data_IF_559426879163
#
_entry.id   IF_559426879163
#
_cell.length_a   1.000
_cell.length_b   1.000
_cell.length_c   1.000
_cell.angle_alpha   90.00
_cell.angle_beta   90.00
_cell.angle_gamma   90.00
#
_symmetry.space_group_name_H-M   'P 1'
#
loop_
_entity.id
_entity.type
_entity.pdbx_description
1 polymer ?
#
# COMPACT_ATOMS: atom_id res chain seq x y z
N UNK A 1 -36.96 27.67 12.80
CA UNK A 1 -36.26 26.44 12.95
C UNK A 1 -36.93 25.55 12.95
N UNK A 2 -37.13 24.97 11.10
CA UNK A 2 -38.42 24.01 11.17
C UNK A 2 -37.24 23.39 9.32
N UNK A 3 -36.02 23.98 9.27
CA UNK A 3 -35.34 23.53 8.26
C UNK A 3 -34.00 22.32 7.84
N UNK A 4 -33.86 21.89 9.03
CA UNK A 4 -32.53 20.96 9.57
C UNK A 4 -33.26 19.58 9.35
N UNK A 5 -34.50 19.23 9.38
CA UNK A 5 -34.70 17.41 8.79
C UNK A 5 -34.36 16.64 7.29
N UNK A 6 -34.84 17.78 6.73
CA UNK A 6 -34.95 17.54 4.97
C UNK A 6 -33.46 16.63 4.54
N UNK A 7 -32.36 17.08 5.16
CA UNK A 7 -31.37 16.24 4.47
C UNK A 7 -31.17 15.20 3.60
N UNK A 8 -31.72 13.89 4.23
CA UNK A 8 -32.07 12.75 4.19
C UNK A 8 -32.70 12.79 2.89
N UNK A 9 -33.64 12.99 2.63
CA UNK A 9 -34.45 13.29 0.94
C UNK A 9 -34.34 14.05 -0.14
N UNK A 10 -33.37 14.50 -0.24
CA UNK A 10 -33.62 15.49 -1.14
C UNK A 10 -33.57 14.14 -2.62
N UNK A 11 -34.43 14.31 -3.37
CA UNK A 11 -33.96 13.29 -4.71
C UNK A 11 -32.85 13.71 -5.28
N UNK A 12 -32.56 15.42 -5.32
CA UNK A 12 -30.92 15.04 -5.74
C UNK A 12 -29.83 15.04 -5.27
N UNK A 13 -29.96 14.75 -3.86
CA UNK A 13 -28.43 14.45 -3.13
C UNK A 13 -28.54 12.44 -3.53
N UNK A 14 -29.76 11.76 -3.46
CA UNK A 14 -29.78 10.43 -3.68
C UNK A 14 -29.14 9.86 -5.06
N UNK A 15 -29.54 10.84 -5.85
CA UNK A 15 -29.67 10.81 -7.40
C UNK A 15 -27.72 11.03 -7.51
N UNK A 16 -27.41 12.19 -6.94
CA UNK A 16 -25.54 12.14 -7.01
C UNK A 16 -24.79 11.23 -6.51
N UNK A 17 -25.48 11.10 -5.28
CA UNK A 17 -24.93 10.05 -4.11
C UNK A 17 -24.62 8.72 -5.25
N UNK A 18 -25.88 8.04 -5.47
CA UNK A 18 -26.16 6.68 -6.46
C UNK A 18 -24.59 7.14 -7.70
N UNK A 19 -25.36 7.76 -7.84
CA UNK A 19 -23.85 8.21 -9.11
C UNK A 19 -22.77 8.20 -8.89
N UNK A 20 -22.52 9.04 -8.28
CA UNK A 20 -20.84 8.46 -7.94
C UNK A 20 -20.66 7.56 -7.03
N UNK A 21 -21.35 7.34 -6.27
CA UNK A 21 -21.50 5.69 -5.68
C UNK A 21 -21.22 4.62 -6.63
N UNK A 22 -21.77 4.32 -7.53
CA UNK A 22 -21.33 3.63 -8.84
C UNK A 22 -20.13 3.58 -9.70
N UNK A 23 -19.65 4.76 -9.88
CA UNK A 23 -18.56 5.35 -11.03
C UNK A 23 -17.34 4.95 -9.94
N UNK A 24 -17.35 5.61 -8.65
CA UNK A 24 -16.12 5.10 -8.02
C UNK A 24 -16.17 3.74 -7.44
N UNK A 25 -16.82 2.48 -7.11
CA UNK A 25 -17.04 1.58 -7.09
C UNK A 25 -16.37 0.73 -8.02
N UNK A 26 -16.89 1.20 -9.22
CA UNK A 26 -16.66 0.81 -10.99
C UNK A 26 -14.88 0.62 -11.11
N UNK A 27 -15.14 2.49 -11.17
CA UNK A 27 -13.25 2.60 -11.04
C UNK A 27 -12.27 2.12 -10.04
N UNK A 28 -13.10 1.90 -8.59
CA UNK A 28 -11.82 0.77 -8.06
C UNK A 28 -11.34 -0.27 -8.31
N UNK A 29 -12.85 -0.92 -8.85
CA UNK A 29 -12.83 -2.75 -9.39
C UNK A 29 -11.75 -2.42 -10.42
N UNK A 30 -11.89 -1.71 -11.67
CA UNK A 30 -11.25 -1.59 -12.64
C UNK A 30 -8.97 -1.64 -12.23
N UNK A 31 -9.37 -0.52 -11.33
CA UNK A 31 -8.34 0.51 -11.19
C UNK A 31 -7.29 -0.41 -10.45
N UNK A 32 -7.65 -1.22 -9.70
CA UNK A 32 -7.06 -2.24 -9.01
C UNK A 32 -6.35 -2.98 -9.37
N UNK A 33 -6.53 -3.63 -10.97
CA UNK A 33 -5.81 -4.27 -11.97
C UNK A 33 -4.79 -3.35 -12.58
N UNK A 34 -4.91 -2.23 -12.43
CA UNK A 34 -4.10 -1.27 -13.11
C UNK A 34 -2.68 -0.97 -11.84
N UNK A 35 -3.28 -0.83 -10.50
CA UNK A 35 -2.59 -0.53 -9.55
C UNK A 35 -1.59 -1.66 -9.45
N UNK A 36 -1.97 -2.63 -9.47
CA UNK A 36 -1.06 -4.41 -9.46
C UNK A 36 -0.28 -4.29 -10.75
N UNK A 37 -0.40 -3.79 -11.79
CA UNK A 37 0.46 -3.55 -12.90
C UNK A 37 1.95 -2.38 -12.06
N UNK A 38 1.61 -1.56 -11.09
CA UNK A 38 2.63 -0.87 -10.94
C UNK A 38 2.48 0.85 -12.12
N UNK A 39 1.54 0.46 -12.93
CA UNK A 39 1.31 1.56 -13.88
C UNK A 39 0.13 2.65 -13.43
N UNK A 40 0.59 3.03 -11.84
CA UNK A 40 -0.12 4.18 -10.93
C UNK A 40 -0.41 5.31 -11.71
N UNK A 41 0.72 5.93 -12.52
CA UNK A 41 0.16 7.35 -13.39
C UNK A 41 -0.31 7.31 -14.84
N UNK A 42 -0.31 5.85 -14.92
CA UNK A 42 -1.28 5.75 -16.64
C UNK A 42 -2.56 6.41 -16.39
N UNK A 43 -3.41 6.30 -15.30
CA UNK A 43 -4.77 6.93 -15.16
C UNK A 43 -4.85 8.81 -15.34
N UNK A 44 -4.13 9.05 -14.71
CA UNK A 44 -3.75 10.40 -14.78
C UNK A 44 -3.42 11.00 -16.23
N UNK A 45 -2.50 10.00 -16.49
CA UNK A 45 -1.99 10.62 -17.82
C UNK A 45 -3.47 10.27 -18.85
N UNK A 46 -4.01 8.99 -19.32
CA UNK A 46 -5.03 9.41 -19.63
C UNK A 46 -5.70 9.88 -19.66
N UNK A 47 -6.60 10.48 -18.08
CA UNK A 47 -7.53 11.56 -18.00
C UNK A 47 -7.17 12.87 -18.51
N UNK A 48 -5.83 13.03 -18.83
CA UNK A 48 -5.56 14.41 -19.32
C UNK A 48 -5.16 14.30 -20.63
N UNK A 49 -5.34 12.84 -21.49
CA UNK A 49 -5.20 12.84 -22.79
C UNK A 49 -6.54 12.77 -23.11
N UNK A 50 -7.79 12.61 -22.67
CA UNK A 50 -8.91 12.60 -23.02
C UNK A 50 -9.01 13.97 -23.68
N UNK A 51 -8.89 14.95 -23.34
CA UNK A 51 -9.17 16.38 -23.23
C UNK A 51 -8.92 16.65 -25.01
N UNK A 52 -7.89 16.62 -26.11
CA UNK A 52 -7.81 16.46 -27.32
C UNK A 52 -9.32 16.03 -28.13
N UNK A 53 -9.33 14.99 -27.51
CA UNK A 53 -10.44 14.28 -28.62
C UNK A 53 -11.82 14.53 -28.13
N UNK A 54 -12.35 14.63 -26.89
CA UNK A 54 -13.59 15.84 -26.50
C UNK A 54 -13.58 17.27 -27.05
N UNK A 55 -12.11 17.70 -27.58
CA UNK A 55 -12.55 19.06 -28.24
C UNK A 55 -12.80 18.81 -29.57
N UNK A 56 -11.92 17.97 -30.15
CA UNK A 56 -12.43 17.17 -31.21
C UNK A 56 -13.64 16.84 -31.91
N UNK A 57 -14.65 16.33 -31.21
CA UNK A 57 -15.66 15.27 -31.08
C UNK A 57 -16.19 16.99 -31.09
N UNK A 58 -16.26 17.53 -30.30
CA UNK A 58 -17.30 18.58 -30.06
C UNK A 58 -17.00 19.69 -31.22
N UNK A 59 -15.65 19.76 -32.00
CA UNK A 59 -15.72 20.92 -33.44
C UNK A 59 -16.52 20.46 -34.20
N UNK A 60 -16.45 18.65 -34.30
CA UNK A 60 -17.81 18.12 -35.60
C UNK A 60 -18.88 17.92 -35.05
N UNK A 61 -19.56 17.94 -34.24
CA UNK A 61 -20.52 17.82 -33.65
C UNK A 61 -21.34 19.41 -33.91
N UNK A 62 -20.87 20.23 -33.17
CA UNK A 62 -20.93 21.62 -32.84
C UNK A 62 -22.01 21.71 -31.55
N UNK A 63 -22.36 20.27 -31.21
CA UNK A 63 -23.18 20.51 -30.08
C UNK A 63 -22.15 19.52 -28.40
N UNK A 64 -23.21 19.93 -27.43
CA UNK A 64 -22.67 18.83 -26.10
C UNK A 64 -23.07 17.48 -26.09
N UNK A 65 -23.69 16.62 -26.88
CA UNK A 65 -24.11 15.51 -27.01
C UNK A 65 -23.07 14.88 -26.15
N UNK A 66 -23.83 13.91 -24.67
CA UNK A 66 -22.60 13.22 -24.23
C UNK A 66 -21.65 12.11 -25.17
N UNK A 67 -22.88 11.54 -25.80
CA UNK A 67 -22.35 10.39 -26.83
C UNK A 67 -21.08 10.72 -27.86
N UNK A 68 -21.14 12.08 -28.51
CA UNK A 68 -20.11 12.58 -28.88
C UNK A 68 -18.47 12.77 -28.06
N UNK A 69 -19.14 13.41 -27.62
CA UNK A 69 -18.15 13.93 -26.66
C UNK A 69 -17.36 12.63 -25.81
N UNK A 70 -18.13 11.42 -25.45
CA UNK A 70 -17.38 10.37 -24.63
C UNK A 70 -16.44 9.32 -25.59
N UNK A 71 -17.36 9.42 -27.29
CA UNK A 71 -16.33 9.07 -28.19
C UNK A 71 -15.25 9.35 -28.72
N UNK A 72 -15.33 10.90 -28.33
CA UNK A 72 -13.95 11.68 -28.93
C UNK A 72 -12.73 11.41 -27.34
N UNK A 73 -13.63 11.33 -26.26
CA UNK A 73 -12.45 10.60 -24.80
C UNK A 73 -11.98 9.30 -25.16
N UNK A 74 -13.03 8.55 -25.40
CA UNK A 74 -12.46 6.98 -26.10
C UNK A 74 -11.54 6.96 -26.71
N UNK A 75 -11.89 7.53 -27.82
CA UNK A 75 -10.59 7.62 -29.07
C UNK A 75 -9.45 8.13 -28.76
N UNK A 76 -9.28 9.66 -27.87
CA UNK A 76 -8.47 9.95 -27.54
C UNK A 76 -7.47 9.13 -26.73
N UNK A 77 -8.21 9.00 -25.73
CA UNK A 77 -7.51 8.07 -24.45
C UNK A 77 -6.94 6.36 -25.09
N UNK A 78 -7.50 6.07 -25.99
CA UNK A 78 -7.09 4.68 -26.43
C UNK A 78 -6.06 5.04 -27.17
N UNK A 79 -5.91 6.27 -28.32
CA UNK A 79 -4.35 6.35 -28.82
C UNK A 79 -3.12 7.00 -27.72
N UNK A 80 -3.59 7.40 -26.66
CA UNK A 80 -2.52 8.24 -25.30
C UNK A 80 -1.98 6.94 -25.18
N UNK A 81 -2.93 5.91 -24.73
CA UNK A 81 -2.33 4.80 -23.97
C UNK A 81 -1.70 3.65 -25.15
N UNK A 82 -1.58 4.25 -26.53
CA UNK A 82 -1.69 3.25 -27.30
C UNK A 82 0.03 3.79 -27.73
N UNK A 83 -0.38 4.96 -27.54
CA UNK A 83 1.67 6.12 -28.07
C UNK A 83 2.17 5.47 -26.76
N UNK A 84 2.18 5.64 -25.56
CA UNK A 84 3.05 5.39 -24.07
C UNK A 84 2.48 3.83 -24.14
N UNK A 85 2.19 2.77 -24.77
CA UNK A 85 3.10 1.34 -24.69
C UNK A 85 3.95 1.44 -26.17
N UNK A 86 3.44 2.06 -27.12
CA UNK A 86 4.76 1.91 -28.11
C UNK A 86 5.71 2.81 -27.66
N UNK A 87 5.98 4.07 -27.19
CA UNK A 87 7.64 4.55 -26.79
C UNK A 87 7.98 3.75 -25.79
N UNK A 88 7.23 3.36 -25.02
CA UNK A 88 8.08 2.70 -23.78
C UNK A 88 8.48 1.26 -24.09
N UNK A 89 8.07 0.70 -25.09
CA UNK A 89 8.65 -0.84 -25.69
C UNK A 89 9.64 -0.34 -26.76
N UNK A 90 9.86 0.39 -27.74
CA UNK A 90 10.51 0.37 -28.85
C UNK A 90 11.49 1.90 -29.11
N UNK A 91 11.20 2.33 -27.61
CA UNK A 91 12.52 3.52 -27.54
C UNK A 91 13.29 3.48 -26.19
N UNK A 92 14.41 3.89 -26.02
CA UNK A 92 15.23 3.59 -24.61
C UNK A 92 14.63 4.40 -23.25
N UNK A 93 13.41 4.78 -23.33
CA UNK A 93 12.52 5.62 -22.14
C UNK A 93 12.29 4.92 -21.52
N UNK A 94 12.41 5.09 -20.05
CA UNK A 94 11.45 4.40 -19.45
C UNK A 94 9.54 4.88 -18.80
N UNK A 95 9.18 3.70 -18.34
CA UNK A 95 8.23 3.85 -18.72
C UNK A 95 7.05 4.95 -17.99
N UNK A 96 7.68 5.68 -16.77
CA UNK A 96 6.99 6.89 -16.81
C UNK A 96 7.45 8.58 -17.34
N UNK A 97 8.98 8.18 -18.34
CA UNK A 97 8.88 9.22 -19.10
C UNK A 97 8.37 9.32 -20.03
N UNK A 98 7.62 8.33 -20.92
CA UNK A 98 6.75 7.80 -22.34
C UNK A 98 5.61 8.18 -21.37
N UNK A 99 4.56 7.72 -20.46
CA UNK A 99 3.58 8.49 -19.95
C UNK A 99 3.99 9.96 -19.70
N UNK A 100 4.82 10.75 -19.13
CA UNK A 100 4.90 12.05 -18.96
C UNK A 100 4.80 12.98 -20.35
N UNK A 101 5.92 12.38 -21.01
CA UNK A 101 5.36 12.65 -22.74
C UNK A 101 4.23 13.06 -23.19
N UNK A 102 3.97 11.84 -23.51
CA UNK A 102 1.92 11.75 -23.81
C UNK A 102 1.44 12.58 -23.53
N UNK A 103 1.43 12.52 -22.11
CA UNK A 103 0.69 13.10 -20.87
C UNK A 103 0.62 14.87 -21.59
N UNK A 104 2.28 15.17 -21.45
CA UNK A 104 2.14 16.84 -22.15
C UNK A 104 1.86 17.33 -22.88
N UNK A 105 2.21 15.64 -24.50
CA UNK A 105 1.63 16.46 -25.83
C UNK A 105 0.41 16.35 -25.72
N UNK A 106 -0.75 15.13 -25.82
CA UNK A 106 -1.92 15.72 -25.38
C UNK A 106 -2.55 16.36 -24.60
N UNK A 107 -2.33 16.56 -23.31
CA UNK A 107 -2.62 17.63 -22.53
C UNK A 107 -2.72 19.36 -23.56
N UNK A 108 -1.19 19.49 -23.68
CA UNK A 108 -0.52 21.04 -24.42
C UNK A 108 -2.21 20.81 -25.90
N UNK A 109 -2.06 19.94 -26.57
CA UNK A 109 -2.86 19.79 -27.82
C UNK A 109 -4.51 20.05 -27.48
N UNK A 110 -4.78 19.36 -26.14
CA UNK A 110 -6.38 19.43 -25.56
C UNK A 110 -6.76 21.34 -25.02
N UNK A 111 -5.71 21.98 -24.28
CA UNK A 111 -5.69 22.88 -24.11
C UNK A 111 -6.26 24.24 -25.01
N UNK A 112 -4.93 24.13 -26.15
CA UNK A 112 -4.72 24.59 -27.61
C UNK A 112 -6.65 24.62 -28.16
N UNK A 113 -6.44 23.44 -28.25
CA UNK A 113 -8.28 23.13 -29.08
C UNK A 113 -9.08 23.69 -27.84
N UNK A 114 -9.02 23.38 -26.67
CA UNK A 114 -10.52 24.16 -25.85
C UNK A 114 -10.47 25.84 -26.19
N UNK A 115 -9.18 26.22 -25.88
CA UNK A 115 -8.96 27.88 -25.89
C UNK A 115 -9.48 28.05 -27.36
N UNK A 116 -8.91 27.39 -28.62
CA UNK A 116 -9.27 27.51 -29.55
C UNK A 116 -11.14 27.83 -30.00
N UNK A 117 -11.33 26.86 -28.86
CA UNK A 117 -12.93 26.98 -28.76
C UNK A 117 -13.95 27.53 -28.70
N UNK A 118 -13.25 28.06 -27.02
CA UNK A 118 -13.86 29.65 -26.15
C UNK A 118 -13.74 30.80 -27.34
N UNK A 119 -12.91 30.60 -27.92
CA UNK A 119 -12.68 32.47 -29.41
C UNK A 119 -13.88 32.01 -30.44
N UNK A 120 -14.31 31.10 -30.58
CA UNK A 120 -15.02 30.82 -31.65
C UNK A 120 -16.84 31.57 -31.27
N UNK A 121 -17.18 32.73 -32.18
CA UNK A 121 -18.11 33.48 -31.96
C UNK A 121 -19.64 32.41 -31.79
N UNK A 122 -19.62 31.61 -31.87
CA UNK A 122 -21.20 30.37 -31.05
C UNK A 122 -21.22 30.18 -30.36
N UNK A 123 -22.41 31.14 -29.45
CA UNK A 123 -22.62 30.95 -28.08
C UNK A 123 -23.00 29.99 -27.61
N UNK A 124 -22.79 28.99 -28.00
CA UNK A 124 -22.53 27.52 -27.45
C UNK A 124 -21.13 26.86 -26.50
N UNK A 125 -20.43 27.71 -26.42
CA UNK A 125 -18.87 27.77 -26.12
C UNK A 125 -19.32 27.63 -24.42
N UNK A 126 -19.81 27.90 -23.75
CA UNK A 126 -19.77 28.05 -22.09
C UNK A 126 -19.99 26.90 -21.28
N UNK A 127 -19.13 26.25 -21.11
CA UNK A 127 -19.47 24.79 -20.19
C UNK A 127 -18.09 23.65 -20.64
N UNK A 128 -17.31 24.36 -21.29
CA UNK A 128 -16.41 23.15 -22.11
C UNK A 128 -15.24 23.14 -20.71
N UNK A 129 -15.44 24.07 -19.71
CA UNK A 129 -14.53 23.82 -18.75
C UNK A 129 -14.71 23.23 -17.71
N UNK A 130 -15.86 23.20 -17.73
CA UNK A 130 -16.98 21.80 -16.39
C UNK A 130 -16.68 20.51 -16.85
N UNK A 131 -16.45 20.33 -18.10
CA UNK A 131 -15.87 18.88 -18.31
C UNK A 131 -14.41 18.66 -17.22
N UNK A 132 -13.80 20.21 -16.88
CA UNK A 132 -12.40 19.25 -16.49
C UNK A 132 -12.93 19.12 -14.79
N UNK A 133 -13.77 20.05 -14.72
CA UNK A 133 -14.15 19.79 -12.53
C UNK A 133 -15.44 18.97 -12.51
N UNK A 134 -16.22 18.21 -13.79
CA UNK A 134 -17.21 17.59 -13.67
C UNK A 134 -18.36 18.51 -13.07
N UNK A 135 -19.74 17.65 -13.69
CA UNK A 135 -21.36 18.50 -12.93
C UNK A 135 -21.74 17.19 -11.99
N UNK A 136 -21.44 17.05 -11.45
CA UNK A 136 -21.91 15.86 -10.25
C UNK A 136 -23.31 16.48 -9.53
N UNK A 137 -22.85 17.58 -9.01
CA UNK A 137 -24.40 18.41 -8.51
C UNK A 137 -25.65 18.56 -9.67
N UNK A 138 -25.10 18.64 -10.91
CA UNK A 138 -26.54 18.85 -11.99
C UNK A 138 -26.67 17.65 -12.95
N UNK A 139 -26.04 16.05 -12.59
CA UNK A 139 -26.68 14.67 -12.87
C UNK A 139 -27.93 14.76 -12.42
N UNK A 140 -28.50 14.49 -14.12
CA UNK A 140 -29.93 13.64 -14.56
C UNK A 140 -30.13 12.86 -14.07
N UNK A 141 -31.46 12.11 -14.29
CA UNK A 141 -31.95 11.02 -13.62
C UNK A 141 -31.70 9.76 -14.82
N UNK A 142 -31.79 10.05 -16.14
CA UNK A 142 -31.26 9.81 -17.28
C UNK A 142 -29.88 9.65 -17.45
N UNK A 143 -29.22 10.26 -16.86
CA UNK A 143 -27.65 10.01 -16.15
C UNK A 143 -27.27 8.89 -15.69
N UNK A 144 -28.17 8.77 -14.49
CA UNK A 144 -27.84 7.65 -13.62
C UNK A 144 -28.28 6.47 -14.33
N UNK A 145 -28.71 6.10 -15.03
CA UNK A 145 -29.23 4.58 -16.00
C UNK A 145 -27.81 4.26 -16.94
N UNK A 146 -27.64 5.93 -17.29
CA UNK A 146 -26.36 5.05 -18.55
C UNK A 146 -24.98 5.23 -17.31
N UNK A 147 -24.53 5.92 -16.16
CA UNK A 147 -23.83 5.71 -15.46
C UNK A 147 -23.98 4.18 -14.81
N UNK A 148 -25.12 3.59 -14.64
CA UNK A 148 -25.42 2.79 -13.72
C UNK A 148 -25.34 1.60 -14.66
N UNK A 149 -25.59 1.23 -16.21
CA UNK A 149 -25.37 0.31 -17.10
C UNK A 149 -24.00 0.34 -17.42
N UNK A 150 -23.34 1.43 -17.80
CA UNK A 150 -21.54 0.99 -17.52
C UNK A 150 -20.54 0.73 -16.33
N UNK A 151 -21.24 1.37 -15.48
CA UNK A 151 -20.43 0.69 -13.97
C UNK A 151 -20.77 -0.80 -14.09
N UNK A 152 -21.97 -1.54 -14.45
CA UNK A 152 -22.27 -3.05 -14.58
C UNK A 152 -21.49 -3.39 -15.20
N UNK A 153 -21.51 -2.90 -16.42
CA UNK A 153 -20.43 -3.30 -17.22
C UNK A 153 -19.04 -3.68 -17.25
N UNK A 154 -18.69 -2.98 -16.59
CA UNK A 154 -17.11 -2.64 -16.14
C UNK A 154 -16.78 -3.85 -15.14
N UNK A 155 -18.05 -4.00 -13.65
CA UNK A 155 -17.79 -4.34 -12.76
C UNK A 155 -17.81 -6.07 -13.43
N UNK A 156 -18.61 -6.05 -14.30
CA UNK A 156 -18.96 -7.93 -14.64
C UNK A 156 -18.15 -8.35 -15.70
N UNK A 157 -17.55 -7.67 -16.30
CA UNK A 157 -16.34 -7.87 -17.50
C UNK A 157 -15.40 -8.08 -17.02
N UNK A 158 -14.91 -7.03 -15.57
CA UNK A 158 -13.79 -7.64 -14.76
C UNK A 158 -13.72 -8.39 -13.69
N UNK A 159 -15.40 -9.23 -13.55
CA UNK A 159 -15.57 -10.38 -12.57
C UNK A 159 -15.56 -11.38 -13.92
N UNK A 160 -15.80 -11.58 -15.20
CA UNK A 160 -15.93 -12.79 -15.79
C UNK A 160 -14.33 -12.63 -16.51
N UNK A 161 -13.76 -11.93 -16.93
CA UNK A 161 -11.87 -12.35 -17.00
C UNK A 161 -10.86 -11.65 -15.54
N UNK A 162 -12.01 -12.37 -14.21
CA UNK A 162 -10.87 -11.67 -13.06
C UNK A 162 -9.25 -12.66 -13.11
N UNK A 163 -9.75 -14.22 -13.67
CA UNK A 163 -8.34 -14.87 -13.83
C UNK A 163 -7.26 -14.47 -14.53
N UNK A 164 -7.86 -14.34 -15.93
CA UNK A 164 -7.20 -13.82 -16.95
C UNK A 164 -6.54 -12.45 -16.65
N UNK A 165 -7.19 -11.26 -15.98
CA UNK A 165 -6.70 -10.17 -15.57
C UNK A 165 -5.44 -10.18 -14.47
N UNK A 166 -6.15 -11.19 -13.72
CA UNK A 166 -5.16 -11.65 -12.69
C UNK A 166 -3.48 -12.19 -13.07
N UNK A 167 -3.39 -12.78 -13.51
CA UNK A 167 -2.60 -13.99 -14.34
C UNK A 167 -1.75 -12.52 -15.42
N UNK A 168 -2.50 -12.01 -16.18
CA UNK A 168 -2.00 -11.19 -16.79
C UNK A 168 -0.92 -9.93 -16.28
N UNK A 169 -1.38 -9.58 -14.35
CA UNK A 169 -1.05 -8.52 -13.73
C UNK A 169 -0.21 -8.96 -12.95
N UNK A 170 0.34 -10.62 -12.68
CA UNK A 170 0.91 -10.71 -11.75
C UNK A 170 2.36 -11.26 -12.88
N UNK A 171 2.09 -12.46 -14.07
CA UNK A 171 3.16 -13.18 -15.11
C UNK A 171 2.61 -13.31 -16.21
N UNK A 172 2.59 -11.90 -16.98
CA UNK A 172 2.28 -11.89 -18.51
C UNK A 172 2.85 -13.04 -19.46
N UNK A 173 4.26 -13.51 -18.95
CA UNK A 173 4.96 -14.45 -19.56
C UNK A 173 4.52 -16.04 -19.23
N UNK A 174 4.24 -16.14 -18.06
CA UNK A 174 3.22 -17.10 -17.82
C UNK A 174 1.82 -17.45 -18.22
N UNK A 175 1.29 -16.34 -18.55
CA UNK A 175 0.06 -16.48 -18.75
C UNK A 175 0.09 -16.88 -20.72
N UNK A 176 1.10 -16.27 -21.58
CA UNK A 176 1.44 -16.53 -22.85
C UNK A 176 1.72 -17.63 -22.74
N UNK A 177 2.65 -19.03 -21.89
CA UNK A 177 2.68 -19.88 -22.26
C UNK A 177 1.19 -20.93 -21.76
N UNK A 178 0.24 -19.94 -21.30
CA UNK A 178 -0.62 -21.29 -21.22
C UNK A 178 -1.80 -21.07 -22.35
N UNK A 179 -1.82 -20.20 -23.27
CA UNK A 179 -1.86 -19.84 -24.54
C UNK A 179 -3.10 -19.16 -24.40
N UNK A 180 -2.92 -17.96 -23.46
CA UNK A 180 -3.67 -17.17 -23.27
C UNK A 180 -3.17 -16.05 -24.10
N UNK A 181 -4.18 -15.32 -24.83
CA UNK A 181 -4.64 -14.38 -25.78
C UNK A 181 -3.89 -12.82 -25.10
N UNK A 182 -2.27 -13.08 -24.72
CA UNK A 182 -1.86 -11.85 -24.14
C UNK A 182 -2.85 -10.53 -24.47
N UNK A 183 -2.10 -10.73 -25.79
CA UNK A 183 -2.24 -9.76 -26.12
C UNK A 183 -3.87 -8.72 -26.42
N UNK A 184 -4.40 -9.71 -26.89
CA UNK A 184 -6.38 -9.17 -26.73
C UNK A 184 -6.59 -8.91 -25.22
N UNK A 185 -6.24 -9.81 -24.17
CA UNK A 185 -6.57 -8.98 -22.56
C UNK A 185 -6.02 -7.90 -22.28
N UNK A 186 -5.25 -7.61 -22.82
CA UNK A 186 -4.06 -6.59 -22.42
C UNK A 186 -5.43 -5.02 -23.05
N UNK A 187 -5.31 -5.17 -24.08
CA UNK A 187 -6.55 -4.33 -25.07
C UNK A 187 -7.67 -4.50 -24.60
N UNK A 188 -8.35 -5.17 -23.83
CA UNK A 188 -9.48 -5.15 -23.06
C UNK A 188 -9.55 -4.81 -21.98
N UNK A 189 -8.21 -4.88 -20.79
CA UNK A 189 -8.14 -4.30 -19.54
C UNK A 189 -8.16 -2.96 -19.48
N UNK A 190 -7.05 -2.47 -20.82
CA UNK A 190 -7.14 -0.81 -21.25
C UNK A 190 -7.95 -0.43 -21.74
N UNK A 191 -8.70 -0.88 -22.31
CA UNK A 191 -10.27 -0.35 -23.19
C UNK A 191 -11.31 -0.17 -21.70
N UNK A 192 -10.93 -1.51 -20.49
CA UNK A 192 -11.95 -0.55 -19.33
C UNK A 192 -11.84 0.02 -18.84
N UNK A 193 -10.45 0.20 -18.39
CA UNK A 193 -10.26 1.60 -17.83
C UNK A 193 -10.22 3.00 -18.33
N UNK A 194 -10.15 3.18 -20.01
CA UNK A 194 -10.41 4.25 -20.47
C UNK A 194 -11.86 4.16 -20.40
N UNK A 195 -12.60 3.24 -20.36
CA UNK A 195 -14.22 3.54 -20.14
C UNK A 195 -14.68 4.05 -19.06
N UNK A 196 -13.73 3.28 -18.19
CA UNK A 196 -13.69 3.58 -16.74
C UNK A 196 -13.84 5.62 -16.64
N UNK A 197 -12.46 6.13 -17.28
CA UNK A 197 -11.92 7.42 -16.74
C UNK A 197 -12.53 8.38 -18.02
N UNK A 198 -13.30 7.81 -19.19
CA UNK A 198 -14.05 8.57 -19.91
C UNK A 198 -15.31 9.58 -19.58
N UNK A 199 -16.31 7.86 -18.93
CA UNK A 199 -17.38 8.45 -17.86
C UNK A 199 -17.57 9.11 -16.78
N UNK A 200 -16.25 8.69 -16.37
CA UNK A 200 -16.12 9.28 -15.11
C UNK A 200 -15.94 11.25 -14.70
N UNK A 201 -15.44 11.07 -16.06
CA UNK A 201 -14.72 12.56 -16.53
C UNK A 201 -15.66 13.85 -16.37
N UNK A 202 -16.50 12.75 -17.02
CA UNK A 202 -17.93 13.67 -17.52
C UNK A 202 -18.95 14.06 -16.50
N UNK A 203 -18.89 12.84 -15.65
CA UNK A 203 -19.89 13.13 -14.32
C UNK A 203 -18.90 13.93 -13.19
N UNK A 204 -17.46 13.51 -13.07
CA UNK A 204 -17.11 13.64 -11.50
C UNK A 204 -15.75 14.49 -11.95
N UNK A 205 -15.19 14.94 -12.99
CA UNK A 205 -14.04 15.44 -13.46
C UNK A 205 -12.54 14.86 -13.34
N UNK A 206 -11.81 15.26 -14.36
CA UNK A 206 -10.44 14.60 -14.39
C UNK A 206 -9.44 14.15 -13.07
N UNK A 207 -9.80 14.91 -12.06
CA UNK A 207 -9.34 14.73 -10.96
C UNK A 207 -9.31 13.56 -9.96
N UNK A 208 -10.98 13.87 -10.10
CA UNK A 208 -10.97 13.12 -9.03
C UNK A 208 -11.13 11.59 -9.81
N UNK A 209 -11.74 11.43 -11.47
CA UNK A 209 -10.76 10.23 -11.94
C UNK A 209 -9.69 9.71 -11.59
N UNK A 210 -8.96 9.92 -11.63
CA UNK A 210 -7.45 9.83 -11.25
C UNK A 210 -7.36 8.86 -10.25
N UNK A 211 -8.10 9.91 -8.74
CA UNK A 211 -7.88 9.65 -7.79
C UNK A 211 -8.50 8.29 -7.47
N UNK A 212 -9.89 8.38 -8.15
CA UNK A 212 -10.74 6.44 -7.64
C UNK A 212 -10.28 5.59 -8.18
N UNK A 213 -9.37 5.54 -9.52
CA UNK A 213 -8.75 4.46 -10.12
C UNK A 213 -8.15 3.57 -9.39
N UNK A 214 -6.77 4.59 -8.82
CA UNK A 214 -5.76 4.40 -7.82
C UNK A 214 -5.94 4.10 -6.34
N UNK A 215 -6.43 5.14 -5.92
CA UNK A 215 -6.18 5.08 -4.40
C UNK A 215 -6.87 4.71 -3.29
N UNK A 216 -7.51 3.70 -3.95
CA UNK A 216 -8.53 2.75 -3.31
C UNK A 216 -7.96 1.75 -3.28
N UNK A 217 -7.12 1.15 -3.89
CA UNK A 217 -6.37 0.33 -3.95
C UNK A 217 -5.01 -0.07 -3.68
N UNK A 218 -4.39 1.34 -3.59
CA UNK A 218 -3.55 1.27 -2.38
C UNK A 218 -3.72 1.60 -1.12
N UNK A 219 -4.53 2.27 -1.19
CA UNK A 219 -5.51 2.01 0.37
C UNK A 219 -5.89 0.61 0.98
N UNK A 220 -6.22 -0.56 0.28
CA UNK A 220 -6.92 -1.70 0.44
C UNK A 220 -5.61 -2.88 0.67
N UNK A 221 -4.82 -2.39 -0.07
CA UNK A 221 -3.26 -3.38 -0.18
C UNK A 221 -2.56 -3.02 1.56
N UNK A 222 -3.06 -1.96 2.05
CA UNK A 222 -2.41 -2.45 3.98
C UNK A 222 -2.88 -3.21 4.01
N UNK A 223 -4.03 -3.46 3.84
CA UNK A 223 -5.03 -4.37 4.37
C UNK A 223 -5.14 -5.92 4.64
N UNK A 224 -4.78 -6.24 3.20
CA UNK A 224 -4.64 -7.78 2.70
C UNK A 224 -3.84 -7.83 1.30
N UNK A 225 -2.76 -8.83 1.58
CA UNK A 225 -2.12 -9.73 0.24
C UNK A 225 -3.26 -10.04 -0.54
N UNK A 226 -4.82 -10.73 -0.01
CA UNK A 226 -5.36 -11.29 -0.75
C UNK A 226 -6.05 -10.84 -1.96
N UNK A 227 -5.86 -10.84 -3.52
CA UNK A 227 -6.74 -9.49 -4.31
C UNK A 227 -8.25 -9.76 -4.17
N UNK A 228 -8.68 -10.82 -4.20
CA UNK A 228 -10.00 -10.91 -3.91
C UNK A 228 -10.64 -9.62 -3.08
N UNK A 229 -9.94 -10.21 -1.76
CA UNK A 229 -10.01 -9.05 -0.34
C UNK A 229 -9.88 -7.12 -0.74
N UNK A 230 -8.75 -7.19 -1.78
CA UNK A 230 -7.98 -5.91 -2.16
C UNK A 230 -8.91 -5.25 -2.83
N UNK A 231 -9.43 -6.06 -4.00
CA UNK A 231 -10.58 -5.40 -4.64
C UNK A 231 -11.95 -5.17 -3.57
N UNK A 232 -12.74 -5.91 -3.45
CA UNK A 232 -13.68 -5.39 -2.50
C UNK A 232 -13.02 -4.23 -1.34
N UNK A 233 -12.36 -4.30 -0.68
CA UNK A 233 -11.97 -3.41 0.28
C UNK A 233 -11.86 -1.58 -0.66
N UNK A 234 -10.86 -2.26 -1.79
CA UNK A 234 -11.03 -0.67 -2.39
C UNK A 234 -12.31 -0.19 -2.88
N UNK A 235 -13.23 -1.61 -3.61
CA UNK A 235 -14.61 -0.87 -3.29
C UNK A 235 -15.35 -0.47 -3.10
N UNK A 236 -14.84 -0.65 -1.23
CA UNK A 236 -15.77 -0.50 -0.51
C UNK A 236 -15.36 0.90 0.14
N UNK A 237 -14.16 1.09 0.05
CA UNK A 237 -13.28 2.63 0.16
C UNK A 237 -13.80 3.87 -0.87
N UNK A 238 -13.59 3.25 -1.72
CA UNK A 238 -14.18 4.26 -2.75
C UNK A 238 -15.67 4.91 -2.72
N UNK A 239 -16.48 3.44 -2.71
CA UNK A 239 -18.11 3.73 -2.22
C UNK A 239 -18.10 4.80 -1.45
N UNK A 240 -17.65 4.16 0.15
CA UNK A 240 -18.32 5.09 1.15
C UNK A 240 -17.55 6.70 0.84
N UNK A 241 -16.27 6.99 0.35
CA UNK A 241 -16.19 8.02 0.06
C UNK A 241 -16.92 8.96 -0.82
N UNK A 242 -17.42 7.99 -1.76
CA UNK A 242 -18.35 9.16 -2.69
C UNK A 242 -19.43 9.53 -2.14
N UNK A 243 -20.11 8.52 -1.18
CA UNK A 243 -21.54 9.05 -0.12
C UNK A 243 -21.22 9.75 0.72
N UNK A 244 -19.74 9.80 1.42
CA UNK A 244 -19.36 10.91 2.57
C UNK A 244 -18.88 12.21 1.97
N UNK A 245 -18.24 12.29 0.76
CA UNK A 245 -17.84 13.75 -0.28
C UNK A 245 -19.37 13.80 -0.71
N UNK A 246 -20.40 13.56 -1.53
CA UNK A 246 -21.35 13.62 -1.35
C UNK A 246 -22.41 14.30 -0.50
N UNK A 247 -22.39 13.88 0.70
CA UNK A 247 -22.58 14.22 1.78
C UNK A 247 -22.88 15.22 2.31
N UNK A 248 -21.20 16.10 2.12
CA UNK A 248 -20.57 17.00 2.88
C UNK A 248 -21.12 18.33 1.36
N UNK A 249 -20.63 17.93 0.09
CA UNK A 249 -20.66 18.86 -0.76
C UNK A 249 -22.11 19.28 -0.43
N UNK A 250 -23.36 18.28 -0.12
CA UNK A 250 -24.60 19.17 -0.30
C UNK A 250 -25.23 19.80 1.71
N UNK A 251 -23.82 19.46 2.20
CA UNK A 251 -24.16 20.80 3.00
C UNK A 251 -24.23 22.26 3.57
N UNK A 252 -23.54 22.57 1.94
CA UNK A 252 -23.36 23.98 1.12
C UNK A 252 -23.44 24.43 0.34
N UNK A 253 -24.15 25.73 0.33
CA UNK A 253 -24.28 25.63 -1.35
C UNK A 253 -23.26 25.78 -2.24
N UNK A 254 -22.94 25.54 -3.31
CA UNK A 254 -21.76 25.98 -3.81
C UNK A 254 -20.71 25.27 -3.76
N UNK A 255 -20.39 24.11 -2.58
CA UNK A 255 -19.41 23.07 -2.82
C UNK A 255 -18.95 22.41 -3.81
N UNK A 256 -17.83 22.03 -4.64
CA UNK A 256 -18.05 20.69 -5.44
C UNK A 256 -17.76 19.27 -5.13
N UNK A 257 -18.82 18.50 -5.46
CA UNK A 257 -18.88 17.51 -4.89
C UNK A 257 -17.36 16.31 -5.03
N UNK A 258 -16.78 16.54 -6.11
CA UNK A 258 -15.41 16.29 -6.84
C UNK A 258 -14.43 16.32 -5.99
N UNK A 259 -14.06 17.65 -5.35
CA UNK A 259 -13.03 17.77 -4.38
C UNK A 259 -13.42 17.34 -3.36
N UNK A 260 -14.64 16.99 -2.85
CA UNK A 260 -14.87 16.64 -1.26
C UNK A 260 -14.75 14.84 -1.39
N UNK A 261 -14.86 14.71 -2.43
CA UNK A 261 -14.80 13.02 -2.61
C UNK A 261 -13.69 12.34 -2.77
N UNK A 262 -12.36 13.27 -3.16
CA UNK A 262 -11.07 13.19 -3.53
C UNK A 262 -10.86 13.61 -1.88
N UNK A 263 -11.16 14.71 -1.58
CA UNK A 263 -11.03 14.67 0.20
C UNK A 263 -10.79 13.96 1.30
N UNK A 264 -12.40 12.98 0.59
CA UNK A 264 -12.73 11.86 1.73
C UNK A 264 -11.81 10.59 1.60
N UNK A 265 -11.66 10.23 0.67
CA UNK A 265 -10.84 9.39 -0.10
C UNK A 265 -9.78 9.61 0.46
N UNK A 266 -8.45 10.77 0.43
CA UNK A 266 -7.13 10.93 0.63
C UNK A 266 -6.94 10.75 2.27
N UNK A 267 -8.13 11.22 3.04
CA UNK A 267 -8.00 10.81 4.61
C UNK A 267 -8.21 9.20 4.48
N UNK A 268 -9.12 8.56 4.20
CA UNK A 268 -9.45 7.05 4.83
C UNK A 268 -7.89 6.53 3.93
N UNK A 269 -7.34 6.92 2.96
CA UNK A 269 -6.29 6.52 2.25
C UNK A 269 -5.34 6.58 3.36
N UNK A 270 -4.80 7.95 4.02
CA UNK A 270 -3.75 8.14 5.15
C UNK A 270 -3.87 7.02 6.45
N UNK A 271 -5.01 7.16 6.71
CA UNK A 271 -5.43 6.64 7.71
C UNK A 271 -5.56 5.20 7.54
N UNK A 272 -6.03 4.78 6.43
CA UNK A 272 -4.95 2.96 6.29
C UNK A 272 -3.92 2.58 6.09
N UNK A 273 -2.48 3.69 5.67
CA UNK A 273 -1.70 3.87 5.99
C UNK A 273 -0.80 3.86 7.64
N UNK A 274 -1.84 4.74 8.49
CA UNK A 274 -1.22 4.19 9.80
C UNK A 274 -1.95 3.51 10.64
N UNK A 275 -3.31 3.04 10.32
CA UNK A 275 -4.00 2.15 10.98
C UNK A 275 -4.15 0.83 10.53
N UNK A 276 -4.04 0.19 9.55
CA UNK A 276 -3.80 -0.87 8.71
C UNK A 276 -2.86 -1.92 9.76
N UNK A 277 -3.31 -3.40 10.28
CA UNK A 277 -3.23 -3.91 11.21
C UNK A 277 -1.83 -4.65 11.35
N UNK A 278 -1.53 -5.36 10.16
CA UNK A 278 -0.26 -5.74 9.29
C UNK A 278 0.96 -4.68 9.04
N UNK A 279 0.26 -3.77 8.51
CA UNK A 279 1.30 -3.42 7.36
C UNK A 279 1.28 -1.85 7.65
N UNK A 280 0.37 -1.42 8.49
CA UNK A 280 0.37 0.12 9.36
C UNK A 280 1.78 0.60 9.67
N UNK A 281 2.09 1.66 9.86
CA UNK A 281 2.96 2.40 9.97
C UNK A 281 3.06 2.40 11.92
N UNK A 282 2.10 2.45 12.39
CA UNK A 282 1.42 2.19 14.13
C UNK A 282 2.30 0.82 14.54
N UNK A 283 1.33 -0.44 13.49
CA UNK A 283 1.78 -1.14 13.82
C UNK A 283 3.19 -2.41 13.37
N UNK A 284 3.81 -1.51 12.26
CA UNK A 284 5.46 -1.73 12.53
C UNK A 284 5.96 -1.02 13.26
N UNK A 285 6.01 0.54 13.88
CA UNK A 285 6.48 0.62 15.07
C UNK A 285 6.45 0.09 16.51
N UNK A 286 5.48 -0.52 16.95
CA UNK A 286 4.51 -1.13 17.62
C UNK A 286 5.13 -2.83 17.70
N UNK A 287 5.70 -3.21 16.60
CA UNK A 287 6.39 -4.59 16.58
C UNK A 287 7.90 -4.27 16.58
N UNK A 288 8.16 -3.26 15.95
CA UNK A 288 9.90 -3.03 16.21
C UNK A 288 10.13 -2.56 17.88
N UNK A 289 9.44 -1.64 18.17
CA UNK A 289 9.46 -1.91 19.75
C UNK A 289 9.49 -2.98 20.13
N UNK A 290 8.75 -3.73 19.81
CA UNK A 290 8.68 -4.90 20.69
C UNK A 290 10.00 -5.89 20.51
N UNK A 291 10.34 -6.05 19.45
CA UNK A 291 11.14 -7.14 18.97
C UNK A 291 12.69 -5.89 19.74
N UNK A 292 12.93 -4.52 19.30
CA UNK A 292 14.33 -3.78 20.58
C UNK A 292 14.22 -4.14 21.83
N UNK A 293 12.90 -4.41 22.26
CA UNK A 293 12.63 -4.62 23.93
C UNK A 293 13.08 -6.09 24.09
N UNK A 294 12.68 -7.24 23.14
CA UNK A 294 13.54 -8.52 23.57
C UNK A 294 14.89 -8.42 23.00
N UNK A 295 15.57 -8.05 22.03
CA UNK A 295 17.22 -7.60 21.90
C UNK A 295 17.77 -7.35 23.16
N UNK A 296 17.14 -5.97 24.08
CA UNK A 296 17.79 -5.49 25.08
C UNK A 296 17.09 -6.56 26.43
N UNK A 297 16.05 -7.76 26.37
CA UNK A 297 15.96 -8.11 27.47
C UNK A 297 17.25 -9.26 27.29
N UNK A 298 17.25 -9.48 25.96
CA UNK A 298 18.39 -10.83 26.09
C UNK A 298 19.66 -10.37 25.81
N UNK A 299 20.23 -9.59 25.47
CA UNK A 299 21.30 -9.14 25.81
C UNK A 299 22.00 -8.81 27.41
N UNK A 300 20.66 -7.80 28.74
CA UNK A 300 21.19 -8.16 29.44
C UNK A 300 21.42 -9.40 29.92
N UNK A 301 20.17 -10.33 29.87
CA UNK A 301 20.32 -11.44 30.57
C UNK A 301 21.82 -12.27 30.15
N UNK A 302 22.76 -12.27 28.65
CA UNK A 302 23.86 -12.68 28.15
C UNK A 302 24.85 -12.00 29.19
N UNK A 303 24.56 -10.51 29.38
CA UNK A 303 25.82 -9.98 30.27
C UNK A 303 25.86 -10.72 31.40
N UNK A 304 24.68 -10.56 32.36
CA UNK A 304 24.76 -10.95 33.71
C UNK A 304 25.05 -12.68 33.38
N UNK A 305 24.95 -13.50 32.34
CA UNK A 305 25.52 -14.98 32.32
C UNK A 305 27.40 -14.65 32.34
N UNK A 306 27.73 -13.81 31.06
CA UNK A 306 28.62 -13.89 30.71
C UNK A 306 29.73 -13.44 32.79
N UNK A 307 29.18 -12.00 33.04
CA UNK A 307 29.72 -11.96 34.50
C UNK A 307 29.61 -12.83 35.54
N UNK A 308 28.47 -14.30 35.59
CA UNK A 308 28.54 -15.06 36.69
C UNK A 308 29.21 -15.81 36.02
N UNK A 309 30.13 -16.51 34.42
CA UNK A 309 30.59 -17.42 34.17
C UNK A 309 31.96 -16.80 34.22
N UNK A 310 32.37 -16.09 34.23
CA UNK A 310 33.88 -14.94 34.36
C UNK A 310 34.42 -14.87 36.05
N UNK A 311 33.29 -15.08 36.77
CA UNK A 311 33.51 -15.16 38.05
C UNK A 311 33.25 -17.25 38.71
N UNK A 312 32.99 -17.48 37.88
CA UNK A 312 32.81 -19.25 38.24
C UNK A 312 31.58 -19.26 39.36
N UNK A 313 30.53 -18.31 39.42
CA UNK A 313 28.97 -17.94 40.20
C UNK A 313 27.99 -17.50 39.76
N UNK A 314 27.26 -18.33 38.55
CA UNK A 314 25.65 -17.76 38.19
C UNK A 314 24.66 -17.27 39.09
N UNK A 315 24.96 -17.58 40.12
CA UNK A 315 23.98 -17.60 41.21
C UNK A 315 24.56 -16.42 42.38
N UNK A 316 24.96 -15.39 42.03
CA UNK A 316 25.78 -14.45 43.09
C UNK A 316 25.12 -13.20 42.49
N UNK A 317 24.67 -12.38 43.83
CA UNK A 317 24.21 -10.81 43.67
C UNK A 317 24.82 -10.17 43.13
N UNK A 318 24.79 -9.43 42.11
CA UNK A 318 25.35 -8.75 40.87
C UNK A 318 24.90 -7.37 41.06
N UNK A 319 25.30 -6.20 40.79
CA UNK A 319 24.80 -4.57 41.18
C UNK A 319 25.26 -4.65 39.39
N UNK A 320 24.57 -3.29 38.96
CA UNK A 320 24.59 -3.13 37.20
C UNK A 320 26.22 -2.46 36.70
N UNK A 321 26.16 -1.71 37.68
CA UNK A 321 27.64 -1.13 37.78
C UNK A 321 28.79 -2.44 37.39
N UNK A 322 28.84 -3.61 37.84
CA UNK A 322 29.44 -4.71 37.61
C UNK A 322 29.38 -4.96 36.18
N UNK A 323 28.46 -4.92 35.58
CA UNK A 323 28.08 -5.29 34.21
C UNK A 323 28.79 -4.13 33.37
N UNK A 324 28.97 -3.04 33.75
CA UNK A 324 29.76 -1.90 32.68
C UNK A 324 30.94 -2.72 32.05
N UNK A 325 31.89 -3.93 32.93
CA UNK A 325 33.18 -4.85 32.41
C UNK A 325 32.84 -5.51 31.47
N UNK A 326 31.55 -5.54 30.83
CA UNK A 326 31.18 -6.88 29.58
C UNK A 326 30.55 -6.22 28.97
N UNK A 327 29.88 -5.25 28.91
CA UNK A 327 28.92 -4.32 28.10
C UNK A 327 29.10 -2.84 28.80
N UNK A 328 28.67 -2.07 27.70
CA UNK A 328 28.43 -0.71 27.81
C UNK A 328 26.82 -0.38 27.91
N UNK A 329 25.99 -0.49 28.58
CA UNK A 329 24.72 -0.46 28.18
C UNK A 329 23.76 1.36 28.42
N UNK A 330 23.02 2.20 27.07
CA UNK A 330 22.42 3.42 27.87
C UNK A 330 21.95 3.05 28.82
N UNK A 331 21.61 3.62 30.10
CA UNK A 331 20.73 4.00 30.66
C UNK A 331 19.92 3.43 31.02
N UNK A 332 18.63 4.10 30.38
CA UNK A 332 17.54 4.40 29.34
C UNK A 332 17.21 2.71 29.09
N UNK A 333 17.60 2.06 28.18
CA UNK A 333 17.78 0.60 27.70
C UNK A 333 17.95 -0.49 28.98
N UNK A 334 19.06 -0.63 29.68
CA UNK A 334 19.26 -0.91 31.40
C UNK A 334 18.07 -0.86 31.89
N UNK A 335 17.45 -0.08 32.39
CA UNK A 335 16.49 0.68 33.11
C UNK A 335 15.05 -0.12 32.94
N UNK A 336 14.88 -0.30 31.44
CA UNK A 336 13.98 -0.63 30.96
C UNK A 336 13.77 -2.01 30.70
N UNK A 337 15.15 -2.87 30.52
CA UNK A 337 15.08 -4.25 30.51
C UNK A 337 14.77 -4.74 31.73
N UNK A 338 15.78 -4.51 32.67
CA UNK A 338 15.70 -4.68 33.85
C UNK A 338 14.33 -4.85 34.58
N UNK A 339 13.33 -3.79 34.73
CA UNK A 339 12.21 -3.78 34.52
C UNK A 339 11.45 -4.64 34.40
N UNK A 340 11.17 -4.93 32.79
CA UNK A 340 10.30 -5.79 32.32
C UNK A 340 10.99 -7.51 33.22
N UNK A 341 12.33 -7.68 32.85
CA UNK A 341 12.73 -9.03 33.56
C UNK A 341 12.72 -9.49 35.08
N UNK A 342 12.56 -8.42 35.84
CA UNK A 342 12.12 -8.63 36.78
C UNK A 342 10.56 -8.66 36.89
N UNK A 343 9.85 -8.01 36.46
CA UNK A 343 8.06 -8.40 36.03
C UNK A 343 7.63 -10.19 35.17
N UNK A 344 8.47 -10.40 34.39
CA UNK A 344 8.57 -11.32 34.19
C UNK A 344 9.18 -12.16 34.60
N UNK A 345 9.59 -12.40 35.85
CA UNK A 345 10.14 -13.35 36.83
C UNK A 345 11.66 -13.97 36.79
N UNK A 346 12.38 -13.28 35.80
CA UNK A 346 13.66 -13.88 35.31
C UNK A 346 14.66 -13.51 36.09
N UNK A 347 14.82 -12.37 36.45
CA UNK A 347 15.91 -11.44 37.76
C UNK A 347 14.97 -11.23 39.46
N UNK A 348 15.66 -11.84 40.38
CA UNK A 348 15.02 -11.05 41.65
C UNK A 348 15.89 -10.09 41.84
N UNK A 349 15.61 -9.63 42.92
CA UNK A 349 16.25 -7.98 42.68
C UNK A 349 16.29 -7.94 44.43
N UNK A 350 17.34 -7.56 44.92
CA UNK A 350 17.27 -7.16 46.70
C UNK A 350 18.29 -6.26 46.56
N UNK A 351 17.77 -4.64 47.21
CA UNK A 351 17.92 -3.46 47.56
C UNK A 351 18.71 -2.87 45.59
N UNK A 352 20.04 -2.77 45.33
CA UNK A 352 20.67 -2.29 43.93
C UNK A 352 21.45 -3.60 43.20
N UNK A 353 21.24 -5.07 44.20
CA UNK A 353 21.98 -6.12 43.41
C UNK A 353 20.75 -7.12 42.91
N UNK A 354 21.06 -7.62 41.86
CA UNK A 354 20.14 -8.52 41.21
C UNK A 354 20.44 -10.08 41.03
N UNK A 355 19.94 -11.02 41.18
CA UNK A 355 20.35 -12.19 41.11
C UNK A 355 19.36 -13.01 40.05
N UNK A 356 19.62 -14.32 39.19
CA UNK A 356 19.03 -15.04 38.55
C UNK A 356 17.60 -15.81 38.80
N UNK A 357 16.49 -16.09 38.31
CA UNK A 357 15.60 -16.86 39.51
C UNK A 357 16.02 -18.28 38.56
N UNK A 358 15.28 -19.22 38.39
CA UNK A 358 15.40 -20.89 37.64
C UNK A 358 15.50 -20.74 36.41
N UNK A 359 14.44 -19.43 35.97
CA UNK A 359 13.57 -19.43 35.03
C UNK A 359 14.09 -18.46 33.73
N UNK A 360 15.03 -17.45 34.67
CA UNK A 360 15.68 -16.25 34.30
C UNK A 360 17.26 -17.12 33.96
N UNK A 361 17.63 -17.88 35.06
CA UNK A 361 19.15 -18.57 34.54
C UNK A 361 18.87 -19.35 33.03
N UNK A 362 17.54 -20.24 33.13
CA UNK A 362 17.04 -21.14 31.83
C UNK A 362 16.94 -20.44 30.69
N UNK A 363 16.51 -19.01 30.71
CA UNK A 363 16.38 -18.38 29.51
C UNK A 363 17.98 -17.36 28.82
N UNK A 364 18.52 -16.81 30.02
CA UNK A 364 20.02 -17.05 29.65
C UNK A 364 21.02 -17.78 29.17
N UNK A 365 20.79 -18.83 29.73
CA UNK A 365 21.64 -20.41 28.67
C UNK A 365 21.03 -20.56 27.66
N UNK A 366 19.93 -20.76 27.14
CA UNK A 366 18.97 -20.57 25.89
C UNK A 366 19.80 -19.44 25.05
N UNK A 367 19.61 -18.14 25.66
CA UNK A 367 20.49 -17.01 24.43
C UNK A 367 22.22 -17.04 24.29
N UNK A 368 22.69 -17.65 24.97
CA UNK A 368 24.27 -17.44 24.96
C UNK A 368 24.31 -18.80 24.33
N UNK A 369 23.57 -20.25 24.24
CA UNK A 369 23.68 -21.04 23.84
C UNK A 369 23.64 -20.83 22.01
N UNK A 370 22.40 -20.08 21.76
CA UNK A 370 21.83 -19.93 20.21
C UNK A 370 23.42 -18.89 19.81
N UNK A 371 23.86 -18.37 20.80
CA UNK A 371 24.96 -17.01 20.31
C UNK A 371 25.68 -18.24 20.10
N UNK A 372 26.40 -18.67 20.93
CA UNK A 372 27.57 -19.98 20.84
C UNK A 372 27.27 -20.83 19.47
N UNK A 373 26.26 -21.68 19.20
CA UNK A 373 25.96 -22.15 18.17
C UNK A 373 25.68 -21.34 16.89
N UNK A 374 25.49 -20.22 16.92
CA UNK A 374 25.49 -19.85 15.34
C UNK A 374 26.85 -19.04 14.98
N UNK A 375 27.82 -19.21 16.22
CA UNK A 375 29.39 -18.43 16.04
C UNK A 375 29.95 -19.51 15.24
N UNK A 376 29.58 -20.97 15.98
CA UNK A 376 29.85 -22.02 15.41
C UNK A 376 29.91 -22.51 13.91
N UNK A 377 28.48 -22.20 13.84
CA UNK A 377 28.48 -22.05 12.19
C UNK A 377 28.84 -21.54 11.22
N UNK A 378 28.76 -20.28 11.61
CA UNK A 378 29.44 -19.32 10.95
C UNK A 378 30.99 -19.55 10.38
N UNK A 379 31.70 -20.18 11.81
CA UNK A 379 33.13 -20.70 11.49
C UNK A 379 33.43 -21.35 10.96
N UNK A 380 32.21 -22.77 10.93
CA UNK A 380 32.79 -24.33 10.19
C UNK A 380 31.87 -24.46 8.85
N UNK A 381 30.97 -23.51 8.79
CA UNK A 381 29.81 -23.94 7.74
C UNK A 381 30.41 -22.59 6.37
N UNK A 382 30.31 -21.53 7.26
CA UNK A 382 31.13 -20.09 6.13
C UNK A 382 31.95 -19.84 5.49
N UNK A 383 33.04 -20.09 6.87
CA UNK A 383 34.51 -20.13 6.60
C UNK A 383 35.07 -18.41 6.73
N UNK A 384 33.93 -17.69 8.05
CA UNK A 384 34.00 -16.41 7.86
C UNK A 384 35.27 -16.51 8.75
N UNK A 385 35.83 -15.10 9.01
CA UNK A 385 37.43 -14.69 9.63
C UNK A 385 36.62 -14.58 11.23
N UNK A 386 37.48 -14.76 12.37
CA UNK A 386 36.61 -14.42 13.69
C UNK A 386 35.88 -12.79 13.96
N UNK A 387 36.90 -12.26 13.21
CA UNK A 387 36.53 -10.23 13.53
C UNK A 387 35.42 -10.44 12.75
N UNK A 388 34.29 -11.24 11.76
CA UNK A 388 33.20 -10.95 11.43
C UNK A 388 31.94 -11.53 11.87
N UNK A 389 32.33 -13.21 12.84
CA UNK A 389 31.42 -13.84 13.35
C UNK A 389 30.79 -13.14 14.56
N UNK A 390 31.22 -12.45 15.37
CA UNK A 390 30.33 -11.84 16.21
C UNK A 390 29.60 -11.13 16.45
N UNK A 391 29.68 -10.04 15.45
CA UNK A 391 28.99 -8.83 14.96
C UNK A 391 27.35 -9.78 14.68
N UNK A 392 28.10 -10.79 13.58
CA UNK A 392 26.67 -11.43 13.03
C UNK A 392 25.73 -12.34 13.70
N UNK A 393 26.51 -13.03 14.80
CA UNK A 393 26.01 -13.84 15.69
C UNK A 393 25.40 -13.00 16.52
N UNK A 394 25.52 -12.02 17.13
CA UNK A 394 24.61 -10.47 17.87
C UNK A 394 23.33 -10.81 17.42
N UNK A 395 23.40 -10.12 15.83
CA UNK A 395 22.23 -9.90 15.18
C UNK A 395 21.22 -10.98 15.12
N UNK A 396 21.97 -12.21 14.79
CA UNK A 396 20.76 -13.52 14.26
C UNK A 396 20.46 -14.42 15.93
N UNK A 397 20.75 -14.18 16.78
CA UNK A 397 20.54 -15.24 17.90
C UNK A 397 19.26 -14.72 18.21
N UNK A 398 18.46 -13.14 17.95
CA UNK A 398 17.20 -13.04 18.50
C UNK A 398 16.14 -13.33 17.66
N UNK A 399 16.35 -13.86 16.32
CA UNK A 399 15.65 -14.25 15.30
C UNK A 399 15.59 -15.97 15.30
N UNK A 400 16.16 -16.79 15.82
CA UNK A 400 16.14 -18.45 15.94
C UNK A 400 15.05 -18.70 16.92
N UNK A 401 14.35 -19.44 15.60
CA UNK A 401 12.71 -20.32 16.16
C UNK A 401 13.81 -21.66 16.92
N UNK A 402 13.11 -22.39 17.98
CA UNK A 402 13.10 -23.49 18.16
C UNK A 402 13.36 -24.48 17.34
N UNK A 403 12.51 -24.63 16.08
CA UNK A 403 12.95 -25.31 15.09
C UNK A 403 14.45 -25.19 14.55
N UNK A 404 14.87 -23.96 14.41
CA UNK A 404 16.42 -23.72 13.92
C UNK A 404 16.99 -23.94 14.71
N UNK A 405 17.54 -23.69 15.93
CA UNK A 405 18.19 -24.14 17.40
C UNK A 405 17.98 -25.72 17.20
N UNK A 406 16.95 -26.67 16.81
CA UNK A 406 17.19 -27.81 16.52
C UNK A 406 17.58 -28.52 15.46
N UNK A 407 17.53 -27.98 13.90
CA UNK A 407 18.45 -28.21 13.80
C UNK A 407 19.63 -27.85 13.18
N UNK A 408 20.26 -26.55 13.97
CA UNK A 408 21.42 -26.06 14.27
C UNK A 408 22.06 -27.43 15.29
N UNK A 409 21.75 -27.49 16.10
CA UNK A 409 22.47 -28.90 17.27
C UNK A 409 22.58 -29.81 16.75
N UNK A 410 21.91 -30.39 15.52
CA UNK A 410 21.64 -31.66 14.49
C UNK A 410 22.78 -31.49 13.40
N UNK A 411 22.85 -30.27 12.61
CA UNK A 411 23.98 -30.03 11.73
C UNK A 411 25.53 -29.87 12.30
N UNK A 412 25.39 -29.37 13.35
CA UNK A 412 27.31 -29.56 14.39
C UNK A 412 27.27 -29.94 15.35
N UNK A 413 27.11 -31.29 15.07
CA UNK A 413 26.70 -32.31 16.08
C UNK A 413 27.00 -32.50 17.40
N UNK A 414 25.83 -31.86 17.70
CA UNK A 414 26.15 -31.32 19.40
C UNK A 414 27.07 -30.94 20.41
N UNK A 415 28.15 -29.81 19.68
CA UNK A 415 29.58 -28.99 20.04
C UNK A 415 29.44 -28.82 21.65
N UNK A 416 30.08 -29.26 22.38
CA UNK A 416 30.33 -28.70 23.79
C UNK A 416 31.29 -27.27 23.78
N UNK A 417 31.77 -27.09 22.75
CA UNK A 417 32.38 -25.56 23.03
C UNK A 417 32.26 -24.66 21.94
N UNK A 418 32.34 -23.55 21.83
CA UNK A 418 32.31 -22.45 20.42
C UNK A 418 33.66 -22.14 20.13
N UNK A 419 33.68 -21.54 19.00
CA UNK A 419 35.21 -21.23 18.26
C UNK A 419 36.12 -20.98 19.11
N UNK A 420 36.02 -19.96 20.66
CA UNK A 420 36.61 -18.87 21.70
C UNK A 420 37.05 -20.55 22.63
N UNK A 421 36.50 -21.54 22.64
CA UNK A 421 36.15 -22.76 23.68
C UNK A 421 35.61 -22.84 24.95
N UNK A 422 34.50 -21.62 24.57
CA UNK A 422 33.50 -21.27 26.00
C UNK A 422 32.84 -22.40 25.78
N UNK A 423 32.41 -22.93 26.81
CA UNK A 423 31.52 -24.25 27.18
C UNK A 423 30.02 -24.24 26.82
N UNK A 424 29.61 -25.19 25.70
CA UNK A 424 28.06 -24.50 25.48
C UNK A 424 27.13 -24.86 25.99
N UNK A 425 26.15 -24.12 26.91
CA UNK A 425 25.23 -24.45 27.79
C UNK A 425 24.02 -25.33 27.45
N UNK A 426 24.07 -26.52 27.61
CA UNK A 426 22.76 -27.73 27.26
C UNK A 426 22.18 -27.08 28.86
N UNK A 427 20.43 -27.71 28.44
CA UNK A 427 19.34 -27.69 29.48
C UNK A 427 20.12 -28.69 30.50
N UNK A 428 20.31 -28.33 31.91
CA UNK A 428 20.73 -29.85 32.85
C UNK A 428 18.95 -30.31 33.11
#
# INVERSE_FOLDING_TARGET
MQQESSWILDSSLILVAAGTFLLAVSAAVVGSFTFLQKRSLVGDAVAHSILPGVAVAFLFSGTKDPWWLMLGALISGWLSLSLMDFLSRKTKLSQDTAIATVLSVFFGIGILLLTYIQHLESGHQSGLDQFLFGQAAAMKSQELWIYGGLALVLIVCTLIFFKEFKLLSFNPDFAQTLGLPVRGLRILMNSLMVLAIALGIQAVGVVLMAALLITPSAAARNFTDRLKAMIFIAALIAGFSALLGSAISFSAKGMPTGPWIVMCLSILALLSLFLAPKKGMLARMLLQRRHQQKINDENLLKAFYHYGERHANLAQWIRLSDLEEIRDFAEEEQSGALRRLIHKGHLLRKGEAFQFSRAGLDEARRVVRLHRLWEMYLSQRLRLKSDHIHPNAETMEHIISPEIEAQLLEELDYPDKDPHQSPIPYRS
#
